data_IF_609758343200
#
_entry.id   IF_609758343200
#
_cell.length_a   1.000
_cell.length_b   1.000
_cell.length_c   1.000
_cell.angle_alpha   90.00
_cell.angle_beta   90.00
_cell.angle_gamma   90.00
#
_symmetry.space_group_name_H-M   'P 1'
#
loop_
_entity.id
_entity.type
_entity.pdbx_description
1 polymer ?
#
# COMPACT_ATOMS: atom_id res chain seq x y z
N UNK A 1 -43.12 30.26 57.38
CA UNK A 1 -43.53 28.66 56.21
C UNK A 1 -42.93 29.15 54.87
N UNK A 2 -41.31 29.65 54.74
CA UNK A 2 -40.44 30.48 53.82
C UNK A 2 -39.59 29.36 53.02
N UNK A 3 -39.57 28.05 54.20
CA UNK A 3 -38.40 27.05 54.06
C UNK A 3 -38.40 26.00 52.96
N UNK A 4 -39.54 25.63 52.16
CA UNK A 4 -39.63 24.14 51.33
C UNK A 4 -40.01 24.99 50.26
N UNK A 5 -40.23 25.95 49.73
CA UNK A 5 -39.77 26.30 48.00
C UNK A 5 -38.71 26.42 47.92
N UNK A 6 -38.09 27.37 48.71
CA UNK A 6 -36.19 27.25 48.41
C UNK A 6 -35.57 26.06 48.01
N UNK A 7 -35.96 24.88 48.87
CA UNK A 7 -35.53 23.65 48.84
C UNK A 7 -35.86 22.93 48.01
N UNK A 8 -36.97 22.97 46.96
CA UNK A 8 -37.45 22.57 46.08
C UNK A 8 -36.63 23.15 44.31
N UNK A 9 -36.38 23.75 44.55
CA UNK A 9 -35.86 25.07 43.79
C UNK A 9 -34.36 24.58 42.98
N UNK A 10 -33.99 24.53 44.71
CA UNK A 10 -32.41 23.77 45.08
C UNK A 10 -32.32 22.32 44.37
N UNK A 11 -33.19 21.42 44.56
CA UNK A 11 -33.27 20.30 44.64
C UNK A 11 -33.22 20.01 42.67
N UNK A 12 -34.28 21.19 42.40
CA UNK A 12 -34.47 20.37 40.89
C UNK A 12 -33.56 21.28 40.09
N UNK A 13 -32.71 22.20 40.30
CA UNK A 13 -31.49 22.83 39.58
C UNK A 13 -30.60 21.95 39.92
N UNK A 14 -30.33 20.87 41.03
CA UNK A 14 -29.14 20.44 40.93
C UNK A 14 -29.20 18.97 39.76
N UNK A 15 -30.41 18.41 40.03
CA UNK A 15 -31.19 17.75 39.18
C UNK A 15 -30.92 18.05 37.90
N UNK A 16 -31.19 19.44 37.38
CA UNK A 16 -31.06 19.83 36.12
C UNK A 16 -29.85 19.64 35.20
N UNK A 17 -28.80 20.60 36.42
CA UNK A 17 -27.32 20.36 36.42
C UNK A 17 -26.86 19.44 35.64
N UNK A 18 -27.23 18.31 36.75
CA UNK A 18 -26.80 16.71 37.03
C UNK A 18 -26.94 16.17 35.37
N UNK A 19 -28.07 16.17 34.94
CA UNK A 19 -29.24 15.70 33.67
C UNK A 19 -28.32 16.55 32.60
N UNK A 20 -28.06 17.67 32.65
CA UNK A 20 -27.46 18.73 31.55
C UNK A 20 -26.00 17.97 31.47
N UNK A 21 -25.00 18.00 32.58
CA UNK A 21 -23.72 17.47 32.63
C UNK A 21 -23.42 16.27 32.35
N UNK A 22 -24.49 15.24 32.38
CA UNK A 22 -24.41 13.82 32.20
C UNK A 22 -24.74 13.83 30.39
N UNK A 23 -25.96 14.22 29.78
CA UNK A 23 -26.09 14.73 28.55
C UNK A 23 -24.92 14.83 27.93
N UNK A 24 -24.03 16.13 27.99
CA UNK A 24 -22.91 16.58 27.85
C UNK A 24 -21.83 15.27 27.71
N UNK A 25 -21.61 15.00 28.83
CA UNK A 25 -20.64 13.87 29.13
C UNK A 25 -20.67 12.62 28.49
N UNK A 26 -21.88 12.19 28.05
CA UNK A 26 -22.74 11.35 27.04
C UNK A 26 -22.07 11.81 25.88
N UNK A 27 -22.00 12.70 25.26
CA UNK A 27 -22.11 13.45 23.88
C UNK A 27 -20.85 13.50 23.77
N UNK A 28 -19.89 14.20 24.51
CA UNK A 28 -18.13 14.23 24.15
C UNK A 28 -17.58 12.96 24.11
N UNK A 29 -17.77 12.01 25.19
CA UNK A 29 -17.35 10.72 24.94
C UNK A 29 -17.96 9.66 24.18
N UNK A 30 -19.57 9.73 23.19
CA UNK A 30 -19.84 9.06 22.04
C UNK A 30 -18.88 9.55 20.76
N UNK A 31 -18.82 11.07 20.83
CA UNK A 31 -18.03 11.98 19.76
C UNK A 31 -16.69 11.37 19.53
N UNK A 32 -15.90 11.36 20.99
CA UNK A 32 -14.47 11.21 20.90
C UNK A 32 -14.30 9.46 20.51
N UNK A 33 -15.03 8.38 21.03
CA UNK A 33 -14.71 7.29 21.09
C UNK A 33 -15.07 7.01 19.11
N UNK A 34 -16.19 7.30 19.01
CA UNK A 34 -16.01 7.78 17.23
C UNK A 34 -15.49 7.71 16.24
N UNK A 35 -14.17 9.35 16.85
CA UNK A 35 -13.45 9.83 16.33
C UNK A 35 -12.29 8.82 15.97
N UNK A 36 -12.56 8.47 17.33
CA UNK A 36 -10.81 7.26 17.86
C UNK A 36 -11.35 6.44 16.10
N UNK A 37 -12.33 5.62 16.52
CA UNK A 37 -13.00 4.15 15.84
C UNK A 37 -12.48 4.59 14.32
N UNK A 38 -13.30 5.64 13.82
CA UNK A 38 -12.77 6.02 12.52
C UNK A 38 -11.05 5.66 12.10
N UNK A 39 -10.65 6.76 12.95
CA UNK A 39 -9.59 6.53 12.79
C UNK A 39 -8.49 5.19 12.52
N UNK A 40 -8.91 4.26 14.03
CA UNK A 40 -8.48 2.93 13.76
C UNK A 40 -8.72 2.11 12.38
N UNK A 41 -10.25 2.48 11.98
CA UNK A 41 -10.23 1.67 10.64
C UNK A 41 -9.50 2.48 9.73
N UNK A 42 -9.47 3.60 9.39
CA UNK A 42 -8.90 4.54 8.45
C UNK A 42 -7.49 3.72 8.21
N UNK A 43 -7.04 3.77 9.34
CA UNK A 43 -5.48 3.19 9.47
C UNK A 43 -5.37 1.48 8.90
N UNK A 44 -5.98 0.34 9.64
CA UNK A 44 -6.27 -0.64 9.00
C UNK A 44 -6.28 -0.27 7.75
N UNK A 45 -7.30 0.21 6.98
CA UNK A 45 -7.75 -0.38 6.01
C UNK A 45 -6.70 0.60 4.69
N UNK A 46 -5.70 1.80 5.25
CA UNK A 46 -4.37 1.70 4.69
C UNK A 46 -2.85 0.99 5.21
N UNK A 47 -3.62 0.13 5.83
CA UNK A 47 -2.04 -0.80 6.21
C UNK A 47 -2.90 -1.94 4.69
N UNK A 48 -4.01 -2.37 5.04
CA UNK A 48 -4.24 -3.49 4.41
C UNK A 48 -3.41 -3.18 2.84
N UNK A 49 -3.99 -1.85 2.47
CA UNK A 49 -3.90 -1.62 1.14
C UNK A 49 -2.16 -1.20 0.83
N UNK A 50 -1.20 -0.89 1.47
CA UNK A 50 -0.03 -0.80 1.32
C UNK A 50 0.37 -2.45 1.65
N UNK A 51 -0.17 -3.26 2.30
CA UNK A 51 0.87 -4.32 2.73
C UNK A 51 0.52 -5.24 1.16
N UNK A 52 -1.01 -5.29 0.93
CA UNK A 52 -1.44 -5.51 -0.46
C UNK A 52 -0.25 -5.51 -1.55
N UNK A 53 -0.35 -3.88 -1.90
CA UNK A 53 0.32 -3.63 -3.17
C UNK A 53 2.25 -3.72 -3.02
N UNK A 54 2.13 -4.00 -1.74
CA UNK A 54 3.99 -3.97 -1.24
C UNK A 54 4.27 -5.70 -1.78
N UNK A 55 3.17 -6.41 -1.26
CA UNK A 55 3.17 -7.72 -1.71
C UNK A 55 3.40 -8.14 -3.26
N UNK A 56 2.68 -7.59 -4.22
CA UNK A 56 2.68 -7.45 -5.41
C UNK A 56 3.69 -6.92 -5.79
N UNK A 57 4.69 -5.74 -5.53
CA UNK A 57 5.73 -5.19 -6.01
C UNK A 57 6.85 -6.18 -5.49
N UNK A 58 6.95 -6.53 -4.55
CA UNK A 58 7.93 -7.50 -4.20
C UNK A 58 7.80 -9.10 -4.81
N UNK A 59 6.79 -9.44 -5.15
CA UNK A 59 7.09 -10.71 -6.21
C UNK A 59 7.13 -10.53 -7.67
N UNK A 60 6.81 -9.19 -7.95
CA UNK A 60 7.39 -8.73 -9.39
C UNK A 60 9.00 -8.53 -9.04
N UNK A 61 9.41 -7.70 -8.14
CA UNK A 61 10.68 -7.58 -8.15
C UNK A 61 11.78 -9.16 -7.90
N UNK A 62 11.10 -9.86 -7.16
CA UNK A 62 11.63 -11.21 -7.01
C UNK A 62 11.85 -11.90 -8.78
N UNK A 63 10.82 -11.90 -9.21
CA UNK A 63 10.88 -12.68 -10.52
C UNK A 63 11.48 -11.57 -11.49
N UNK A 64 11.56 -10.49 -11.52
CA UNK A 64 12.37 -9.62 -12.89
C UNK A 64 14.06 -10.19 -12.03
N UNK A 65 14.30 -10.20 -10.81
CA UNK A 65 15.56 -10.62 -10.46
C UNK A 65 15.94 -11.82 -10.82
N UNK A 66 15.30 -12.70 -10.91
CA UNK A 66 15.56 -14.08 -11.69
C UNK A 66 15.48 -14.16 -12.95
N UNK A 67 14.68 -13.57 -14.12
CA UNK A 67 14.52 -13.62 -15.57
C UNK A 67 16.16 -12.66 -15.49
N UNK A 68 16.58 -11.63 -14.91
CA UNK A 68 17.86 -11.04 -15.25
C UNK A 68 18.85 -12.17 -14.89
N UNK A 69 19.42 -12.70 -13.64
CA UNK A 69 20.20 -13.81 -13.50
C UNK A 69 20.25 -15.09 -14.84
N UNK A 70 18.60 -15.46 -15.54
CA UNK A 70 18.68 -15.91 -15.91
C UNK A 70 19.04 -15.71 -17.11
N UNK A 71 19.19 -14.67 -18.00
CA UNK A 71 20.01 -14.27 -18.76
C UNK A 71 21.50 -14.13 -19.04
N UNK A 72 21.83 -13.41 -17.52
CA UNK A 72 23.01 -13.78 -17.45
C UNK A 72 23.85 -15.14 -17.43
N UNK A 73 23.19 -15.73 -17.05
CA UNK A 73 23.83 -17.25 -17.23
C UNK A 73 23.54 -17.76 -18.19
N UNK A 74 22.59 -17.52 -19.38
CA UNK A 74 22.90 -17.39 -21.26
C UNK A 74 24.09 -17.02 -21.82
N UNK A 75 24.72 -15.63 -21.35
CA UNK A 75 25.41 -14.75 -21.71
C UNK A 75 26.93 -15.15 -21.85
N UNK A 76 27.57 -16.11 -21.00
CA UNK A 76 28.58 -16.67 -20.51
C UNK A 76 29.62 -15.85 -18.97
N UNK A 77 28.45 -15.14 -18.41
CA UNK A 77 29.01 -14.25 -17.28
C UNK A 77 28.76 -14.89 -16.30
N UNK A 78 29.53 -16.51 -16.12
CA UNK A 78 28.74 -16.75 -15.43
C UNK A 78 28.99 -16.64 -13.94
N UNK A 79 27.77 -16.20 -13.03
CA UNK A 79 27.76 -16.33 -11.86
C UNK A 79 27.37 -17.72 -10.97
N UNK A 80 28.38 -18.30 -10.73
CA UNK A 80 28.41 -20.29 -10.25
C UNK A 80 27.41 -20.12 -9.28
N UNK A 81 26.47 -19.59 -8.75
CA UNK A 81 25.67 -19.90 -7.79
C UNK A 81 23.99 -19.63 -8.44
N UNK A 82 23.93 -19.18 -9.18
CA UNK A 82 22.43 -19.25 -10.08
C UNK A 82 21.95 -20.74 -10.37
N UNK A 83 21.26 -21.41 -9.71
CA UNK A 83 20.34 -22.52 -9.61
C UNK A 83 18.89 -21.65 -10.83
N UNK A 84 19.29 -22.51 -12.02
CA UNK A 84 18.12 -22.17 -12.29
C UNK A 84 16.85 -23.22 -12.87
N UNK A 85 15.17 -22.67 -12.12
CA UNK A 85 14.42 -23.69 -12.00
C UNK A 85 14.12 -24.39 -13.10
N UNK A 86 13.35 -25.32 -12.70
CA UNK A 86 12.78 -26.39 -13.75
C UNK A 86 11.51 -25.54 -14.80
N UNK A 87 11.74 -26.02 -16.06
CA UNK A 87 10.91 -25.31 -16.97
C UNK A 87 9.04 -24.85 -16.50
N UNK A 88 8.43 -26.16 -15.52
CA UNK A 88 7.52 -26.26 -14.96
C UNK A 88 7.41 -24.82 -14.19
N UNK A 89 8.48 -24.63 -13.50
CA UNK A 89 8.35 -23.93 -12.52
C UNK A 89 8.41 -22.50 -12.94
N UNK A 90 9.30 -22.19 -13.82
CA UNK A 90 9.61 -21.01 -14.71
C UNK A 90 8.13 -20.48 -15.27
N UNK A 91 7.15 -21.74 -15.97
CA UNK A 91 5.86 -20.96 -16.38
C UNK A 91 5.60 -20.79 -15.42
N UNK A 92 4.94 -21.53 -14.39
CA UNK A 92 4.36 -20.88 -13.11
C UNK A 92 4.72 -19.43 -12.57
N UNK A 93 5.79 -18.98 -12.60
CA UNK A 93 6.14 -17.84 -11.77
C UNK A 93 6.42 -16.91 -12.90
N UNK A 94 6.22 -17.20 -14.53
CA UNK A 94 6.29 -16.33 -15.62
C UNK A 94 4.40 -16.09 -15.67
N UNK A 95 3.27 -16.88 -15.46
CA UNK A 95 1.96 -16.48 -14.99
C UNK A 95 1.34 -15.83 -13.94
N UNK A 96 2.10 -16.27 -12.81
CA UNK A 96 2.14 -15.15 -11.72
C UNK A 96 2.50 -14.07 -11.70
N UNK A 97 3.21 -14.01 -12.46
CA UNK A 97 4.18 -12.30 -12.55
C UNK A 97 3.16 -11.45 -13.42
N UNK A 98 2.78 -12.30 -14.28
CA UNK A 98 1.83 -11.67 -15.29
C UNK A 98 0.86 -11.52 -14.99
N UNK A 99 -0.10 -12.22 -14.00
CA UNK A 99 -1.14 -11.83 -12.87
C UNK A 99 -0.96 -11.00 -12.04
N UNK A 100 0.18 -10.60 -11.48
CA UNK A 100 1.05 -9.44 -10.26
C UNK A 100 1.20 -7.85 -11.18
N UNK A 101 1.64 -8.01 -12.07
CA UNK A 101 1.70 -7.07 -13.38
C UNK A 101 0.24 -6.31 -13.46
N UNK A 102 -0.90 -7.37 -13.94
CA UNK A 102 -2.17 -6.90 -14.18
C UNK A 102 -2.90 -6.28 -13.26
N UNK A 103 -2.58 -6.86 -11.81
CA UNK A 103 -2.88 -6.24 -10.56
C UNK A 103 -2.49 -4.83 -9.93
N UNK A 104 -1.21 -4.86 -10.49
CA UNK A 104 -0.48 -3.53 -10.19
C UNK A 104 -0.61 -2.36 -11.17
N UNK A 105 -1.19 -2.53 -12.38
CA UNK A 105 -1.68 -1.96 -13.40
C UNK A 105 -2.71 -1.47 -12.84
N UNK A 106 -3.88 -2.18 -12.38
CA UNK A 106 -5.03 -2.16 -11.58
C UNK A 106 -5.48 -1.57 -10.22
N UNK A 107 -4.40 -1.31 -9.79
CA UNK A 107 -4.53 -0.74 -8.31
C UNK A 107 -3.79 0.39 -8.69
N UNK A 108 -2.88 1.15 -9.51
CA UNK A 108 -2.03 2.72 -10.02
C UNK A 108 -3.26 3.11 -10.94
N UNK A 109 -4.71 2.87 -11.36
CA UNK A 109 -5.87 3.01 -11.54
C UNK A 109 -6.74 3.70 -10.65
N UNK A 110 -6.38 3.21 -9.54
CA UNK A 110 -7.53 3.38 -8.72
C UNK A 110 -6.54 3.67 -7.49
N UNK A 111 -5.67 4.09 -7.51
CA UNK A 111 -4.77 4.39 -6.51
C UNK A 111 -4.67 6.47 -5.80
N UNK A 112 -5.49 6.92 -6.25
CA UNK A 112 -5.48 7.64 -6.22
C UNK A 112 -6.75 8.75 -5.06
N UNK A 113 -7.47 7.51 -5.18
CA UNK A 113 -8.49 7.27 -4.11
C UNK A 113 -8.35 6.11 -3.11
N UNK A 114 -7.57 5.54 -3.04
CA UNK A 114 -7.44 4.07 -2.21
C UNK A 114 -6.10 4.14 -1.46
N UNK A 115 -4.91 4.94 -1.81
CA UNK A 115 -3.69 5.20 -1.43
C UNK A 115 -3.12 6.80 -1.54
N UNK A 116 -1.76 6.93 -1.23
CA UNK A 116 -1.59 8.77 -1.03
C UNK A 116 -1.04 8.72 -2.62
N UNK A 117 -0.53 10.06 -2.53
CA UNK A 117 -0.43 11.15 -3.84
C UNK A 117 0.78 10.67 -4.01
N UNK A 118 1.54 10.17 -3.47
CA UNK A 118 2.98 9.66 -3.48
C UNK A 118 3.27 8.55 -4.06
N UNK A 119 2.29 7.29 -3.27
CA UNK A 119 2.58 6.51 -4.23
C UNK A 119 1.62 5.85 -5.08
N UNK A 120 0.72 6.93 -5.71
CA UNK A 120 0.14 6.93 -6.59
C UNK A 120 1.02 6.99 -8.27
N UNK A 121 1.88 8.32 -7.94
CA UNK A 121 3.07 8.35 -8.85
C UNK A 121 4.22 7.29 -8.82
N UNK A 122 4.65 6.71 -7.60
CA UNK A 122 5.43 5.44 -8.08
C UNK A 122 4.86 4.80 -8.53
N UNK A 123 3.75 3.98 -8.62
CA UNK A 123 2.91 2.74 -9.34
C UNK A 123 2.49 3.10 -10.87
N UNK A 124 2.02 4.63 -11.23
CA UNK A 124 2.23 5.04 -11.87
C UNK A 124 3.62 5.13 -13.18
N UNK A 125 4.37 5.71 -12.40
CA UNK A 125 5.51 5.85 -12.74
C UNK A 125 6.28 4.03 -13.67
N UNK A 126 5.91 3.36 -12.43
CA UNK A 126 6.29 1.85 -12.54
C UNK A 126 5.81 1.34 -14.08
N UNK A 127 4.42 1.62 -14.03
CA UNK A 127 3.53 0.94 -15.52
C UNK A 127 3.74 1.75 -17.13
N UNK A 128 4.42 2.91 -16.36
CA UNK A 128 4.45 3.89 -17.36
C UNK A 128 6.14 3.39 -17.96
N UNK A 129 7.31 3.17 -17.17
CA UNK A 129 8.88 2.74 -17.11
C UNK A 129 8.68 1.44 -18.46
N UNK A 130 7.60 0.38 -17.76
CA UNK A 130 7.71 -0.98 -18.29
C UNK A 130 6.94 -0.94 -19.98
N UNK A 131 5.80 -0.09 -19.98
CA UNK A 131 5.40 -0.03 -21.32
C UNK A 131 6.09 0.78 -22.21
N UNK A 132 7.02 1.79 -21.44
CA UNK A 132 7.89 2.40 -22.64
C UNK A 132 9.48 1.28 -22.61
N UNK A 133 9.79 0.34 -21.81
CA UNK A 133 10.67 -0.67 -21.75
C UNK A 133 10.47 -1.97 -23.04
N UNK A 134 9.24 -1.89 -22.45
CA UNK A 134 8.18 -2.90 -23.97
C UNK A 134 8.40 -2.10 -25.36
N UNK A 135 8.19 -1.05 -25.47
CA UNK A 135 8.37 -0.30 -26.91
C UNK A 135 9.43 -0.59 -26.77
N UNK A 136 10.50 -0.47 -26.65
CA UNK A 136 11.59 0.02 -27.01
C UNK A 136 12.68 -1.81 -27.55
N UNK A 137 11.87 -2.51 -26.60
CA UNK A 137 12.68 -4.07 -27.13
C UNK A 137 11.64 -4.83 -28.44
N UNK A 138 10.42 -4.18 -28.36
CA UNK A 138 10.07 -4.48 -29.83
C UNK A 138 10.33 -4.07 -30.50
N UNK A 139 10.94 -2.47 -30.97
CA UNK A 139 11.41 -1.94 -31.70
C UNK A 139 12.86 -1.71 -32.09
N UNK A 140 13.26 -2.54 -31.47
CA UNK A 140 15.10 -3.60 -31.51
C UNK A 140 15.47 -2.59 -30.78
N UNK A 141 15.32 -1.42 -29.89
CA UNK A 141 16.17 -0.17 -29.49
C UNK A 141 16.95 -0.79 -28.56
N UNK A 142 16.58 -1.49 -27.81
CA UNK A 142 17.18 -2.24 -26.37
C UNK A 142 17.07 -4.03 -26.78
N UNK A 143 18.01 -4.75 -26.22
CA UNK A 143 18.40 -6.15 -26.43
C UNK A 143 17.26 -6.98 -25.15
N UNK A 144 17.81 -8.04 -25.20
CA UNK A 144 16.87 -8.60 -24.33
C UNK A 144 17.53 -8.41 -22.35
N UNK A 145 18.66 -8.47 -22.18
CA UNK A 145 19.45 -8.07 -20.99
C UNK A 145 19.29 -6.50 -20.63
N UNK A 146 19.05 -5.46 -21.49
CA UNK A 146 19.15 -4.40 -21.20
C UNK A 146 17.73 -3.97 -20.54
N UNK A 147 16.77 -4.65 -21.11
CA UNK A 147 15.12 -4.92 -20.55
C UNK A 147 15.30 -5.62 -19.57
N UNK A 148 15.45 -6.58 -19.03
CA UNK A 148 15.64 -7.34 -18.05
C UNK A 148 16.17 -6.17 -16.98
N UNK A 149 17.23 -5.60 -17.09
CA UNK A 149 17.77 -4.85 -16.06
C UNK A 149 16.90 -3.46 -15.78
N UNK A 150 16.54 -3.02 -16.60
CA UNK A 150 15.16 -2.23 -16.78
C UNK A 150 14.21 -2.70 -16.24
N UNK A 151 13.24 -3.54 -16.47
CA UNK A 151 12.07 -4.33 -15.67
C UNK A 151 12.52 -3.85 -14.04
N UNK A 152 13.75 -4.62 -13.77
CA UNK A 152 14.39 -4.70 -12.35
C UNK A 152 14.18 -3.40 -11.66
N UNK A 153 15.25 -2.66 -12.46
CA UNK A 153 15.30 -1.25 -11.75
C UNK A 153 14.31 -0.64 -11.46
N UNK A 154 13.24 -0.67 -12.50
CA UNK A 154 11.48 -0.19 -11.91
C UNK A 154 11.11 -0.85 -10.85
N UNK A 155 11.35 -2.38 -10.71
CA UNK A 155 10.19 -2.88 -9.50
C UNK A 155 11.31 -3.09 -8.34
N UNK A 156 12.55 -2.46 -8.38
CA UNK A 156 13.30 -2.03 -6.77
C UNK A 156 12.82 -0.98 -6.66
N UNK A 157 12.41 0.27 -7.41
CA UNK A 157 12.35 1.72 -7.31
C UNK A 157 10.92 1.33 -6.50
N UNK A 158 10.06 0.65 -7.46
CA UNK A 158 8.51 0.87 -6.65
C UNK A 158 8.61 -0.13 -5.38
N UNK A 159 8.85 -1.27 -4.96
CA UNK A 159 9.15 -1.75 -4.10
C UNK A 159 9.52 -0.67 -2.89
N UNK A 160 10.85 -0.31 -2.50
CA UNK A 160 11.32 0.43 -1.94
C UNK A 160 10.67 1.74 -2.26
N UNK A 161 10.33 2.87 -2.97
CA UNK A 161 9.12 3.56 -3.07
C UNK A 161 7.90 3.31 -2.27
N UNK A 162 7.41 2.40 -2.26
CA UNK A 162 6.10 2.21 -1.82
C UNK A 162 6.59 1.45 -0.17
N UNK A 163 7.78 1.11 -0.16
CA UNK A 163 7.68 0.91 1.59
C UNK A 163 8.33 1.99 2.42
N UNK A 164 8.97 2.70 1.63
CA UNK A 164 9.05 4.06 2.25
C UNK A 164 7.97 4.72 2.90
N UNK A 165 7.04 5.18 1.52
CA UNK A 165 5.93 5.52 1.78
C UNK A 165 5.07 4.78 2.53
N UNK A 166 4.51 3.64 3.11
CA UNK A 166 4.09 2.87 4.38
C UNK A 166 4.43 3.31 5.39
N UNK A 167 5.60 3.34 5.64
CA UNK A 167 6.29 3.59 6.99
C UNK A 167 5.80 4.92 7.38
N UNK A 168 5.89 5.96 6.60
CA UNK A 168 5.46 7.40 6.67
C UNK A 168 4.30 7.35 7.12
N UNK A 169 3.24 7.03 5.32
CA UNK A 169 1.90 7.25 6.09
C UNK A 169 1.44 6.52 7.59
N UNK A 170 1.93 5.51 7.53
CA UNK A 170 1.23 4.85 8.90
C UNK A 170 1.49 5.05 10.46
N UNK A 171 2.37 6.01 10.40
CA UNK A 171 3.74 6.59 11.25
C UNK A 171 4.13 5.16 12.02
N UNK A 172 4.63 4.48 11.13
CA UNK A 172 5.79 3.09 11.54
C UNK A 172 6.84 3.74 11.78
N UNK A 173 7.45 3.57 12.85
CA UNK A 173 8.87 3.99 13.42
C UNK A 173 9.95 2.60 12.88
#
# INVERSE_FOLDING_TARGET
>A
MSGNEFDYYDLTSKIIIGLVTGIVAAFLTAKFALNRFYKEKWWEKRLASFTDVIDKAYRVKMTDRYFLNLEYSLTQEQDETFNRHPPEQEKLLTDLYWEDIQELERIAQLSDFTLTPKASKLLNNFVKMRAETRSDYRDDAINSLDGAEADLGASETLLDGLVQEAKRALKIK
#
